data_IF_278808695609
#
_entry.id   IF_278808695609
#
_cell.length_a   1.000
_cell.length_b   1.000
_cell.length_c   1.000
_cell.angle_alpha   90.00
_cell.angle_beta   90.00
_cell.angle_gamma   90.00
#
_symmetry.space_group_name_H-M   'P 1'
#
loop_
_entity.id
_entity.type
_entity.pdbx_description
1 polymer ?
#
# COMPACT_ATOMS: atom_id res chain seq x y z
N UNK A 1 8.97 -7.86 20.45
CA UNK A 1 8.60 -6.68 19.61
C UNK A 1 7.59 -5.74 19.02
N UNK A 2 6.74 -6.10 18.30
CA UNK A 2 6.20 -5.28 17.33
C UNK A 2 4.91 -4.65 18.86
N UNK A 3 4.84 -5.42 19.52
CA UNK A 3 3.54 -4.83 20.84
C UNK A 3 4.19 -4.13 21.32
N UNK A 4 5.43 -3.45 21.80
CA UNK A 4 5.94 -2.55 22.78
C UNK A 4 5.62 -1.12 22.02
N UNK A 5 5.57 -1.46 20.67
CA UNK A 5 5.22 0.05 19.76
C UNK A 5 4.43 1.09 20.25
N UNK A 6 4.80 2.17 20.48
CA UNK A 6 3.41 3.28 20.38
C UNK A 6 3.39 3.30 18.78
N UNK A 7 1.82 3.39 18.21
CA UNK A 7 1.51 2.99 16.80
C UNK A 7 1.06 4.67 16.69
N UNK A 8 1.64 5.50 17.55
CA UNK A 8 1.45 7.20 17.10
C UNK A 8 3.16 7.46 17.23
N UNK A 9 3.90 7.04 18.16
CA UNK A 9 5.30 7.34 17.91
C UNK A 9 6.49 6.24 18.01
N UNK A 10 6.79 5.20 17.11
CA UNK A 10 7.66 4.07 17.18
C UNK A 10 8.71 4.62 17.22
N UNK A 11 8.87 5.91 17.33
CA UNK A 11 10.82 6.36 17.14
C UNK A 11 11.01 6.62 18.41
N UNK A 12 9.92 6.59 19.10
CA UNK A 12 10.32 7.04 20.89
C UNK A 12 10.57 5.79 21.98
N UNK A 13 10.29 4.53 20.98
CA UNK A 13 10.62 3.11 21.83
C UNK A 13 12.27 3.18 21.86
N UNK A 14 12.49 2.48 23.51
CA UNK A 14 13.85 3.00 23.62
C UNK A 14 15.21 1.97 22.76
N UNK A 15 14.70 1.22 21.97
CA UNK A 15 15.07 -0.03 20.88
C UNK A 15 15.29 1.19 19.42
N UNK A 16 14.23 2.15 19.64
CA UNK A 16 13.60 2.51 17.98
C UNK A 16 15.42 2.65 17.01
N UNK A 17 16.27 3.45 17.57
CA UNK A 17 17.84 3.27 17.04
C UNK A 17 18.32 2.03 16.35
N UNK A 18 18.28 1.25 17.23
CA UNK A 18 18.89 0.24 17.20
C UNK A 18 17.76 -0.93 16.03
N UNK A 19 16.49 -0.66 16.18
CA UNK A 19 15.62 -1.27 15.00
C UNK A 19 15.86 -0.70 13.92
N UNK A 20 15.72 0.64 13.79
CA UNK A 20 15.71 1.15 12.68
C UNK A 20 17.02 1.41 11.78
N UNK A 21 18.10 0.86 12.49
CA UNK A 21 19.85 0.37 12.08
C UNK A 21 19.25 -0.69 11.51
N UNK A 22 18.80 -2.08 11.33
CA UNK A 22 18.49 -2.58 10.90
C UNK A 22 17.77 -3.26 9.76
N UNK A 23 18.07 -4.14 8.57
CA UNK A 23 16.66 -4.32 7.71
C UNK A 23 16.04 -5.71 8.29
N UNK A 24 15.30 -5.79 7.82
CA UNK A 24 14.60 -7.32 8.39
C UNK A 24 15.13 -8.50 7.38
N UNK A 25 15.58 -8.06 6.43
CA UNK A 25 16.72 -9.67 5.78
C UNK A 25 17.98 -9.92 6.90
N UNK A 26 18.51 -8.81 7.32
CA UNK A 26 19.56 -9.27 8.82
C UNK A 26 18.80 -9.78 10.30
N UNK A 27 17.64 -9.22 10.19
CA UNK A 27 17.11 -9.83 11.59
C UNK A 27 16.41 -11.03 11.22
N UNK A 28 16.02 -11.59 10.05
CA UNK A 28 15.52 -13.05 9.51
C UNK A 28 16.62 -13.98 9.55
N UNK A 29 17.99 -13.72 9.45
CA UNK A 29 19.23 -14.26 9.00
C UNK A 29 19.88 -14.70 10.27
N UNK A 30 19.89 -13.67 11.39
CA UNK A 30 19.78 -13.85 12.78
C UNK A 30 18.93 -14.81 13.63
N UNK A 31 17.68 -14.22 13.56
CA UNK A 31 16.08 -14.84 14.51
C UNK A 31 15.49 -16.48 14.01
N UNK A 32 15.73 -16.32 12.57
CA UNK A 32 15.33 -17.47 11.52
C UNK A 32 15.58 -18.01 10.35
N UNK A 33 16.78 -18.82 10.97
CA UNK A 33 17.78 -18.79 10.10
C UNK A 33 17.87 -19.91 9.25
N UNK A 34 16.77 -20.99 9.29
CA UNK A 34 15.57 -22.13 8.91
C UNK A 34 15.52 -21.99 7.60
N UNK A 35 15.64 -22.27 6.64
CA UNK A 35 15.40 -21.96 5.25
C UNK A 35 13.39 -21.99 4.94
N UNK A 36 12.89 -23.41 5.54
CA UNK A 36 11.70 -23.23 5.60
C UNK A 36 11.08 -22.01 6.58
N UNK A 37 11.50 -20.93 7.28
CA UNK A 37 11.11 -20.25 8.07
C UNK A 37 11.46 -18.77 7.26
N UNK A 38 12.68 -18.33 6.55
CA UNK A 38 12.59 -17.37 5.95
C UNK A 38 12.21 -17.66 4.78
N UNK A 39 11.74 -18.65 4.18
CA UNK A 39 10.60 -18.71 2.76
C UNK A 39 9.35 -18.27 2.95
N UNK A 40 8.71 -19.17 4.29
CA UNK A 40 7.05 -18.38 5.00
C UNK A 40 7.70 -16.79 5.68
N UNK A 41 8.49 -16.57 6.04
CA UNK A 41 8.40 -14.76 6.52
C UNK A 41 8.60 -13.71 5.53
N UNK A 42 9.73 -14.49 4.51
CA UNK A 42 9.66 -13.60 3.20
C UNK A 42 8.41 -13.40 1.99
N UNK A 43 7.93 -14.03 2.33
CA UNK A 43 6.78 -14.16 1.39
C UNK A 43 5.25 -13.63 2.43
N UNK A 44 5.12 -13.78 3.86
CA UNK A 44 4.54 -13.14 4.27
C UNK A 44 4.83 -11.53 4.63
N UNK A 45 6.20 -11.11 4.40
CA UNK A 45 6.37 -9.57 4.28
C UNK A 45 6.06 -9.25 2.98
N UNK A 46 6.55 -9.87 1.97
CA UNK A 46 6.32 -9.75 0.26
C UNK A 46 4.92 -9.22 0.61
N UNK A 47 3.85 -10.38 0.84
CA UNK A 47 2.67 -10.37 0.50
C UNK A 47 2.18 -9.08 0.91
N UNK A 48 2.55 -8.52 2.00
CA UNK A 48 2.33 -6.98 2.64
C UNK A 48 2.99 -6.20 2.33
N UNK A 49 3.65 -5.49 2.04
CA UNK A 49 4.55 -4.92 1.89
C UNK A 49 5.27 -4.44 0.19
N UNK A 50 5.17 -5.70 -0.47
CA UNK A 50 5.71 -5.90 -1.94
C UNK A 50 7.21 -5.08 -2.25
N UNK A 51 7.78 -5.46 -1.32
CA UNK A 51 9.10 -5.31 -1.11
C UNK A 51 10.30 -6.89 -0.70
N UNK A 52 11.46 -6.41 -0.93
CA UNK A 52 12.59 -7.24 -0.40
C UNK A 52 12.91 -7.39 1.26
N UNK A 53 13.08 -8.16 1.97
CA UNK A 53 13.14 -8.11 3.32
C UNK A 53 14.58 -7.08 3.20
N UNK A 54 15.43 -6.82 2.16
CA UNK A 54 16.56 -6.25 2.60
C UNK A 54 16.32 -4.88 2.23
N UNK A 55 15.61 -4.73 1.89
CA UNK A 55 14.78 -3.14 1.67
C UNK A 55 14.36 -2.34 2.97
N UNK A 56 13.28 -2.98 3.80
CA UNK A 56 12.91 -2.27 4.70
C UNK A 56 13.87 -2.55 6.05
N UNK A 57 12.81 -1.28 6.71
CA UNK A 57 13.46 -1.52 8.35
C UNK A 57 12.52 -2.26 8.94
N UNK A 58 13.68 -2.73 10.11
CA UNK A 58 12.92 -3.69 11.10
C UNK A 58 11.93 -2.74 12.12
N UNK A 59 12.50 -1.65 12.57
CA UNK A 59 11.56 -0.44 13.27
C UNK A 59 10.12 -0.14 12.52
N UNK A 60 9.85 -0.36 10.86
CA UNK A 60 9.16 0.33 10.01
C UNK A 60 8.55 -1.08 10.10
N UNK A 61 9.38 -1.85 10.28
CA UNK A 61 8.16 -3.55 9.94
C UNK A 61 7.25 -3.52 11.05
N UNK A 62 7.45 -3.12 12.31
CA UNK A 62 7.53 -3.55 13.66
C UNK A 62 6.33 -2.27 13.89
N UNK A 63 6.54 -1.22 13.37
CA UNK A 63 4.94 -0.37 13.89
C UNK A 63 4.49 -1.00 12.95
N UNK A 64 4.34 -1.34 11.65
CA UNK A 64 3.06 -1.67 10.71
C UNK A 64 2.36 -3.04 11.18
N UNK A 65 2.86 -3.49 11.49
CA UNK A 65 2.32 -4.84 12.59
C UNK A 65 1.77 -4.35 13.79
N UNK A 66 2.84 -3.70 14.50
CA UNK A 66 1.64 -3.06 15.87
C UNK A 66 0.30 -2.11 15.19
N UNK A 67 0.57 -1.51 14.21
CA UNK A 67 -0.55 -0.23 13.54
C UNK A 67 -1.99 -1.61 13.17
N UNK A 68 -1.32 -3.00 12.62
CA UNK A 68 -2.46 -3.42 12.27
C UNK A 68 -4.03 -4.17 12.99
N UNK A 69 -4.35 -3.18 14.00
CA UNK A 69 -5.08 -3.25 14.64
C UNK A 69 -6.19 -1.57 14.85
N UNK A 70 -6.57 -1.63 16.03
CA UNK A 70 -6.95 -0.13 17.13
C UNK A 70 -7.04 -0.27 18.33
N UNK A 71 -7.65 1.06 18.70
CA UNK A 71 -7.45 1.75 19.81
C UNK A 71 -7.57 0.39 21.11
N UNK A 72 -8.65 -0.74 20.50
CA UNK A 72 -9.38 -1.69 21.53
C UNK A 72 -8.27 -3.42 21.06
N UNK A 73 -7.91 -3.44 19.78
CA UNK A 73 -7.37 -4.95 19.41
C UNK A 73 -5.92 -4.64 18.65
N UNK A 74 -5.54 -5.03 19.42
CA UNK A 74 -3.75 -5.95 19.16
C UNK A 74 -3.68 -5.70 17.74
N UNK A 75 -2.69 -5.18 17.43
CA UNK A 75 -1.92 -5.40 15.93
C UNK A 75 -1.04 -6.36 16.26
N UNK A 76 -1.44 -7.44 14.95
CA UNK A 76 -0.52 -8.48 14.75
C UNK A 76 0.16 -8.85 13.52
N UNK A 77 1.11 -9.91 13.27
CA UNK A 77 1.34 -9.72 11.61
C UNK A 77 0.32 -11.20 10.87
N UNK A 78 -0.28 -11.89 11.83
CA UNK A 78 -0.93 -12.90 11.53
C UNK A 78 -2.57 -11.97 10.91
N UNK A 79 -2.86 -11.00 11.17
CA UNK A 79 -3.72 -9.96 10.66
C UNK A 79 -3.80 -9.37 9.73
N UNK A 80 -2.33 -9.38 9.26
CA UNK A 80 -1.78 -8.38 7.79
C UNK A 80 -2.51 -9.77 7.10
N UNK A 81 -1.85 -11.01 7.11
CA UNK A 81 -1.91 -12.10 6.39
C UNK A 81 -3.12 -13.06 6.15
N UNK A 82 -3.58 -12.87 7.04
CA UNK A 82 -4.92 -13.98 7.02
C UNK A 82 -6.19 -13.04 6.39
N UNK A 83 -6.61 -14.56 5.96
CA UNK A 83 -8.26 -14.06 5.77
C UNK A 83 -9.18 -14.17 6.66
N UNK A 84 -9.14 -15.28 7.42
CA UNK A 84 -10.43 -15.53 8.37
C UNK A 84 -9.92 -14.57 9.62
N UNK A 85 -10.76 -13.62 9.92
CA UNK A 85 -10.35 -12.54 11.05
C UNK A 85 -9.29 -11.94 11.01
N UNK A 86 -8.89 -11.95 9.98
CA UNK A 86 -8.11 -10.88 9.11
C UNK A 86 -8.01 -9.64 8.33
N UNK A 87 -6.91 -9.13 7.37
CA UNK A 87 -7.12 -8.51 6.60
C UNK A 87 -7.61 -8.66 5.31
N UNK A 88 -7.64 -9.94 5.16
CA UNK A 88 -8.00 -10.09 3.83
C UNK A 88 -9.48 -11.27 3.69
N UNK A 89 -10.72 -10.66 4.90
CA UNK A 89 -11.96 -11.83 5.00
C UNK A 89 -12.78 -11.31 3.99
N UNK A 90 -13.20 -9.98 3.75
CA UNK A 90 -14.54 -9.13 2.92
C UNK A 90 -13.92 -8.48 2.01
N UNK A 91 -14.89 -8.15 0.68
CA UNK A 91 -14.64 -7.84 -0.18
C UNK A 91 -15.93 -6.62 -0.28
N UNK A 92 -16.17 -5.65 -1.11
CA UNK A 92 -17.27 -5.08 -1.07
C UNK A 92 -17.47 -5.71 -2.81
N UNK A 93 -19.28 -5.94 -2.80
CA UNK A 93 -19.78 -5.98 -3.87
C UNK A 93 -19.73 -5.18 -4.51
N UNK A 94 -19.65 -5.08 -5.89
CA UNK A 94 -19.38 -4.22 -7.10
C UNK A 94 -18.00 -3.36 -6.71
N UNK A 95 -17.17 -3.57 -5.94
CA UNK A 95 -15.83 -3.27 -6.17
C UNK A 95 -15.43 -1.94 -5.02
N UNK A 96 -14.34 -1.50 -4.49
CA UNK A 96 -14.03 -0.72 -3.79
C UNK A 96 -14.26 0.44 -3.81
N UNK A 97 -14.04 0.66 -5.18
CA UNK A 97 -13.80 1.98 -5.86
C UNK A 97 -15.37 2.89 -5.58
N UNK A 98 -15.95 2.01 -5.27
CA UNK A 98 -17.72 2.71 -4.77
C UNK A 98 -17.63 3.28 -3.64
N UNK A 99 -16.29 3.00 -2.46
CA UNK A 99 -16.41 4.12 -1.58
C UNK A 99 -15.85 5.80 -1.89
N UNK A 100 -14.79 5.80 -3.09
CA UNK A 100 -14.93 7.02 -3.59
C UNK A 100 -16.01 7.75 -4.64
N UNK A 101 -16.52 6.93 -5.07
CA UNK A 101 -17.80 6.91 -6.11
C UNK A 101 -18.85 7.48 -5.51
N UNK A 102 -19.28 7.11 -4.45
CA UNK A 102 -20.46 7.55 -3.62
C UNK A 102 -20.34 8.57 -2.61
N UNK A 103 -18.95 8.79 -1.96
CA UNK A 103 -18.35 10.10 -1.12
C UNK A 103 -18.52 11.36 -2.58
N UNK A 104 -17.87 11.16 -3.70
CA UNK A 104 -18.06 12.06 -4.85
C UNK A 104 -19.31 12.77 -5.15
N UNK A 105 -20.16 11.32 -4.98
CA UNK A 105 -21.83 11.85 -5.25
C UNK A 105 -22.25 12.88 -4.40
N UNK A 106 -22.01 12.72 -2.99
CA UNK A 106 -22.45 13.56 -1.45
C UNK A 106 -21.74 14.97 -1.56
N UNK A 107 -20.68 14.98 -2.14
CA UNK A 107 -19.85 16.11 -2.21
C UNK A 107 -20.16 17.00 -3.02
N UNK A 108 -20.84 16.50 -4.51
CA UNK A 108 -21.35 16.97 -5.52
C UNK A 108 -20.06 17.46 -6.38
N UNK A 109 -20.36 16.38 -7.85
CA UNK A 109 -19.10 16.95 -8.71
C UNK A 109 -18.26 17.66 -9.28
N UNK A 110 -19.73 18.87 -9.18
CA UNK A 110 -19.10 20.40 -9.29
C UNK A 110 -18.22 20.97 -8.52
N UNK A 111 -17.75 20.59 -7.29
CA UNK A 111 -16.50 20.65 -6.27
C UNK A 111 -15.60 19.95 -6.54
N UNK A 112 -15.33 18.73 -7.35
CA UNK A 112 -14.26 17.98 -7.77
C UNK A 112 -13.80 18.03 -9.02
N UNK A 113 -12.39 18.48 -9.26
CA UNK A 113 -11.94 18.85 -10.76
C UNK A 113 -10.86 17.67 -10.99
N UNK A 114 -11.38 16.55 -11.92
CA UNK A 114 -10.38 16.07 -12.52
C UNK A 114 -9.63 16.46 -13.45
N UNK A 115 -8.63 15.42 -14.19
CA UNK A 115 -7.02 16.05 -14.79
C UNK A 115 -6.29 17.38 -14.64
N UNK A 116 -6.23 17.79 -12.99
CA UNK A 116 -6.17 18.91 -12.41
C UNK A 116 -4.39 18.35 -11.30
N UNK A 117 -3.77 17.74 -12.10
CA UNK A 117 -2.30 17.50 -10.96
C UNK A 117 -1.37 18.59 -10.42
N UNK A 118 -1.92 18.87 -9.36
CA UNK A 118 -1.71 20.06 -8.60
C UNK A 118 0.41 19.87 -8.78
N UNK A 119 0.38 21.18 -9.56
CA UNK A 119 1.83 21.74 -9.29
C UNK A 119 2.71 22.33 -8.71
N UNK A 120 1.80 23.50 -7.78
CA UNK A 120 2.30 24.29 -7.10
C UNK A 120 1.33 24.49 -5.60
N UNK A 121 1.70 24.84 -4.65
CA UNK A 121 1.30 25.33 -3.62
C UNK A 121 1.92 26.43 -2.74
N UNK A 122 0.96 28.07 -2.85
CA UNK A 122 2.19 28.72 -2.34
C UNK A 122 1.16 29.76 -1.09
N UNK A 123 1.40 30.10 -0.08
CA UNK A 123 1.24 31.01 0.41
C UNK A 123 1.38 32.26 0.01
N UNK A 124 -0.35 32.95 -0.06
CA UNK A 124 -0.39 34.51 -0.54
C UNK A 124 -1.17 35.05 0.89
N UNK A 125 -0.36 35.57 1.74
CA UNK A 125 -1.32 36.51 2.81
C UNK A 125 -1.58 35.51 3.64
N UNK A 126 -3.05 34.58 3.56
CA UNK A 126 -3.72 33.85 4.79
C UNK A 126 -4.02 33.10 4.44
N UNK A 127 -3.93 33.04 2.36
CA UNK A 127 -4.66 31.48 2.19
C UNK A 127 -3.51 31.59 0.85
N UNK A 128 -3.79 29.77 0.79
CA UNK A 128 -2.80 29.47 -0.35
C UNK A 128 -3.42 29.53 -1.91
N UNK A 129 -3.19 29.48 -2.62
CA UNK A 129 -3.14 29.45 -4.10
C UNK A 129 -2.52 27.96 -4.44
N UNK A 130 -3.28 27.16 -4.90
CA UNK A 130 -3.42 25.74 -5.34
C UNK A 130 -3.42 25.87 -7.06
N UNK A 131 -2.11 25.23 -7.38
CA UNK A 131 -2.43 25.77 -8.92
C UNK A 131 -1.96 24.50 -9.68
N UNK A 132 -3.12 23.92 -10.63
CA UNK A 132 -2.71 22.77 -11.76
C UNK A 132 -2.25 23.55 -13.08
N UNK A 133 -1.46 22.96 -14.18
CA UNK A 133 -1.39 23.97 -15.89
C UNK A 133 -2.63 24.35 -15.93
N UNK A 134 -3.87 23.92 -15.74
CA UNK A 134 -4.92 24.54 -16.33
C UNK A 134 -5.91 25.63 -15.36
N UNK A 135 -5.68 25.36 -14.41
CA UNK A 135 -6.63 25.55 -13.35
C UNK A 135 -6.17 26.15 -12.16
N UNK A 136 -6.40 26.86 -11.06
CA UNK A 136 -6.65 27.34 -9.70
C UNK A 136 -7.33 27.49 -8.96
N UNK A 137 -7.08 27.39 -7.57
CA UNK A 137 -8.04 27.18 -6.52
C UNK A 137 -7.31 27.93 -5.33
N UNK A 138 -7.90 29.00 -4.64
CA UNK A 138 -7.33 29.49 -3.39
C UNK A 138 -8.34 29.16 -2.13
N UNK A 139 -7.72 28.56 -1.22
CA UNK A 139 -8.17 27.65 -0.21
C UNK A 139 -7.70 28.60 0.86
N UNK A 140 -7.98 28.73 2.46
CA UNK A 140 -7.56 28.67 3.38
C UNK A 140 -6.69 27.86 4.12
N UNK A 141 -7.57 26.47 3.97
CA UNK A 141 -6.45 25.33 4.46
C UNK A 141 -6.59 24.39 3.22
N UNK A 142 -5.33 23.76 3.26
CA UNK A 142 -5.14 22.32 1.99
C UNK A 142 -4.94 21.30 2.75
N UNK A 143 -5.05 20.27 1.94
CA UNK A 143 -5.07 18.75 2.65
C UNK A 143 -4.17 17.89 1.81
N UNK A 144 -3.14 17.77 2.01
CA UNK A 144 -2.45 16.78 0.21
C UNK A 144 -2.84 15.14 1.12
N UNK A 145 -3.19 14.64 0.80
CA UNK A 145 -4.20 13.56 0.72
C UNK A 145 -3.37 12.66 -0.37
N UNK A 146 -2.30 11.99 -0.30
CA UNK A 146 -1.41 11.38 -1.50
C UNK A 146 -0.31 10.34 -0.73
N UNK A 147 0.41 9.52 -1.53
CA UNK A 147 1.31 9.24 -0.47
C UNK A 147 2.70 10.14 -0.55
N UNK A 148 3.40 9.53 0.65
CA UNK A 148 4.82 10.63 0.43
C UNK A 148 5.94 10.95 -0.44
N UNK A 149 6.07 10.07 -1.11
CA UNK A 149 6.94 10.33 -2.50
C UNK A 149 6.29 11.06 -3.64
N UNK A 150 4.99 10.77 -3.96
CA UNK A 150 4.06 11.77 -4.75
C UNK A 150 3.81 13.07 -4.37
N UNK A 151 3.78 13.28 -2.74
CA UNK A 151 4.02 14.31 -2.08
C UNK A 151 5.16 15.54 -2.67
N UNK A 152 6.12 14.77 -3.00
CA UNK A 152 7.60 15.21 -3.32
C UNK A 152 7.19 16.27 -4.26
N UNK A 153 6.38 15.90 -5.45
CA UNK A 153 6.52 16.26 -6.90
C UNK A 153 5.20 17.68 -6.92
N UNK A 154 4.96 18.00 -5.89
CA UNK A 154 4.62 19.53 -5.36
C UNK A 154 5.78 20.39 -5.08
N UNK A 155 5.40 21.66 -5.95
CA UNK A 155 6.33 23.24 -5.42
C UNK A 155 5.60 23.72 -4.23
N UNK A 156 6.29 23.78 -2.90
CA UNK A 156 5.34 24.48 -2.23
C UNK A 156 6.41 26.09 -1.85
N UNK A 157 5.96 27.24 -1.25
CA UNK A 157 5.98 28.35 -1.14
C UNK A 157 5.39 28.87 0.01
N UNK A 158 6.29 28.86 1.21
CA UNK A 158 7.55 28.70 1.24
C UNK A 158 7.56 26.95 1.31
N UNK A 159 9.30 26.95 1.22
CA UNK A 159 9.21 25.77 1.42
C UNK A 159 8.97 25.07 2.65
N UNK A 160 8.76 23.49 2.27
CA UNK A 160 8.65 22.97 3.65
C UNK A 160 9.79 22.20 4.67
N UNK A 161 9.40 22.08 5.66
CA UNK A 161 10.81 21.88 6.69
C UNK A 161 11.68 20.58 6.02
N UNK A 162 12.64 20.62 6.35
CA UNK A 162 13.81 19.75 5.87
C UNK A 162 13.57 18.08 5.82
N UNK A 163 12.99 18.08 7.18
CA UNK A 163 12.69 17.05 7.72
C UNK A 163 11.75 16.78 6.76
N UNK A 164 10.60 16.93 6.15
CA UNK A 164 9.37 16.27 5.49
C UNK A 164 10.33 16.47 3.96
N UNK A 165 11.12 16.98 3.34
CA UNK A 165 11.67 16.66 2.65
C UNK A 165 12.06 15.47 2.53
N UNK A 166 13.32 15.04 3.30
CA UNK A 166 14.13 14.50 3.72
C UNK A 166 13.19 13.06 3.90
N UNK A 167 11.85 12.83 4.26
CA UNK A 167 11.28 12.04 4.81
C UNK A 167 10.40 11.87 3.27
N UNK A 168 10.32 12.43 2.73
CA UNK A 168 9.07 11.96 1.41
C UNK A 168 10.45 11.57 0.15
N UNK A 169 11.49 11.65 0.32
CA UNK A 169 12.35 11.58 -0.80
C UNK A 169 12.76 10.51 -0.20
N UNK A 170 12.81 9.79 0.78
CA UNK A 170 13.25 8.87 1.27
C UNK A 170 12.06 7.14 1.29
N UNK A 171 11.24 7.29 1.55
CA UNK A 171 9.71 6.47 1.29
C UNK A 171 10.00 6.49 0.44
N UNK A 172 9.90 5.55 -0.48
CA UNK A 172 10.02 5.12 -2.10
C UNK A 172 8.14 3.84 -1.88
N UNK A 173 7.78 3.79 -3.08
CA UNK A 173 6.61 3.01 -3.27
C UNK A 173 7.08 1.66 -3.13
N UNK A 174 6.85 0.51 -2.66
CA UNK A 174 6.67 -0.83 -2.88
C UNK A 174 6.62 -1.23 -4.46
N UNK A 175 6.91 -2.56 -5.07
CA UNK A 175 6.83 -2.73 -6.12
C UNK A 175 6.12 -3.86 -6.72
N UNK A 176 4.71 -3.76 -7.00
CA UNK A 176 3.32 -4.41 -7.02
C UNK A 176 2.58 -4.47 -8.74
N UNK A 177 2.56 -5.61 -9.06
CA UNK A 177 1.54 -5.87 -10.44
C UNK A 177 0.31 -7.06 -9.70
N UNK A 178 -0.89 -6.79 -10.07
CA UNK A 178 -2.14 -7.90 -9.83
C UNK A 178 -2.87 -8.21 -11.53
N UNK A 179 -2.69 -9.14 -11.22
CA UNK A 179 -2.83 -10.37 -12.49
C UNK A 179 -4.64 -11.11 -12.29
N UNK A 180 -5.23 -10.99 -13.19
CA UNK A 180 -6.37 -11.64 -13.16
C UNK A 180 -6.52 -12.44 -14.03
N UNK A 181 -6.29 -13.76 -13.96
CA UNK A 181 -7.36 -14.67 -15.21
C UNK A 181 -8.45 -14.75 -14.63
N UNK A 182 -9.21 -14.85 -15.89
CA UNK A 182 -10.53 -15.25 -15.68
C UNK A 182 -10.89 -16.64 -17.27
N UNK A 183 -11.63 -17.48 -16.18
CA UNK A 183 -12.00 -18.68 -16.79
C UNK A 183 -13.80 -18.88 -16.78
N UNK A 184 -14.12 -19.90 -17.61
CA UNK A 184 -15.45 -20.33 -17.66
C UNK A 184 -16.33 -20.33 -16.21
N UNK A 185 -15.42 -21.59 -15.55
CA UNK A 185 -16.12 -21.93 -14.48
C UNK A 185 -14.85 -21.22 -13.35
N UNK A 186 -15.09 -21.78 -11.87
CA UNK A 186 -13.93 -21.48 -10.88
C UNK A 186 -13.43 -23.07 -10.76
N UNK A 187 -12.81 -23.82 -11.67
CA UNK A 187 -12.70 -25.30 -11.96
C UNK A 187 -11.82 -25.54 -10.69
N UNK A 188 -10.80 -24.58 -9.95
CA UNK A 188 -10.26 -25.12 -8.61
C UNK A 188 -11.35 -25.64 -7.52
N UNK A 189 -12.20 -24.93 -7.20
CA UNK A 189 -13.30 -25.46 -6.84
C UNK A 189 -14.01 -26.65 -6.72
N UNK A 190 -14.07 -27.18 -7.81
CA UNK A 190 -14.22 -28.79 -8.30
C UNK A 190 -13.25 -29.82 -7.60
N UNK A 191 -12.19 -29.28 -7.98
CA UNK A 191 -10.71 -30.05 -7.17
C UNK A 191 -10.79 -30.00 -5.86
N UNK A 192 -11.44 -29.38 -5.29
CA UNK A 192 -11.40 -29.24 -3.28
C UNK A 192 -10.69 -27.89 -2.71
N UNK A 193 -10.72 -27.36 -4.04
CA UNK A 193 -9.20 -26.31 -3.71
C UNK A 193 -10.01 -24.83 -3.51
N UNK A 194 -9.70 -23.91 -2.37
CA UNK A 194 -9.73 -22.50 -2.13
C UNK A 194 -9.44 -21.70 -3.28
N UNK A 195 -8.24 -21.93 -4.05
CA UNK A 195 -7.63 -20.79 -4.96
C UNK A 195 -6.84 -20.32 -4.46
N UNK A 196 -6.24 -20.35 -3.13
CA UNK A 196 -4.93 -20.24 -1.91
C UNK A 196 -4.12 -20.70 -2.50
N UNK A 197 -2.96 -20.05 -2.66
CA UNK A 197 -1.24 -20.60 -2.79
C UNK A 197 -0.17 -19.37 -2.05
N UNK A 198 0.91 -20.42 -1.51
CA UNK A 198 2.02 -19.63 -1.46
C UNK A 198 2.87 -20.51 -1.78
N UNK A 199 3.76 -20.16 -2.73
CA UNK A 199 5.02 -20.52 -3.37
C UNK A 199 6.61 -19.76 -3.24
N UNK A 200 7.14 -20.78 -3.41
CA UNK A 200 8.53 -20.60 -3.02
C UNK A 200 9.09 -19.97 -5.04
N UNK A 201 8.51 -20.08 -6.13
CA UNK A 201 9.18 -19.93 -7.12
C UNK A 201 7.86 -19.59 -7.96
N UNK A 202 8.42 -19.10 -8.86
CA UNK A 202 7.58 -18.05 -9.83
C UNK A 202 7.70 -17.19 -10.18
N UNK A 203 6.39 -15.89 -10.57
CA UNK A 203 6.74 -14.85 -10.67
C UNK A 203 5.17 -14.41 -9.89
N UNK A 204 4.45 -15.52 -9.43
CA UNK A 204 3.14 -15.26 -9.09
C UNK A 204 3.02 -15.88 -7.83
N UNK A 205 3.30 -15.74 -6.80
CA UNK A 205 3.64 -16.59 -5.72
C UNK A 205 2.40 -16.81 -4.69
N UNK A 206 1.15 -15.81 -4.62
CA UNK A 206 -0.08 -15.01 -3.75
C UNK A 206 -1.19 -15.41 -4.77
N UNK A 207 -1.93 -16.39 -4.36
CA UNK A 207 -2.88 -16.15 -5.39
C UNK A 207 -4.45 -16.58 -4.64
N UNK A 208 -5.66 -15.68 -5.08
CA UNK A 208 -6.79 -15.93 -4.33
C UNK A 208 -7.93 -16.17 -5.22
N UNK A 209 -8.63 -16.72 -4.89
CA UNK A 209 -10.19 -16.84 -5.82
C UNK A 209 -10.84 -15.75 -5.56
N UNK A 210 -11.35 -14.73 -6.47
CA UNK A 210 -12.04 -14.08 -7.03
C UNK A 210 -13.34 -14.42 -7.71
N UNK A 211 -13.48 -15.09 -7.80
CA UNK A 211 -14.87 -15.33 -8.20
C UNK A 211 -15.94 -15.22 -7.56
N UNK A 212 -17.24 -14.84 -8.16
CA UNK A 212 -18.60 -14.70 -7.55
C UNK A 212 -18.83 -15.74 -6.52
N UNK A 213 -19.49 -15.55 -5.71
CA UNK A 213 -20.05 -16.69 -4.79
C UNK A 213 -20.98 -17.41 -5.56
N UNK A 214 -21.87 -17.19 -6.37
CA UNK A 214 -22.44 -18.79 -7.16
C UNK A 214 -21.80 -19.49 -8.37
N UNK A 215 -20.48 -19.13 -8.54
CA UNK A 215 -19.73 -19.80 -9.14
C UNK A 215 -19.75 -19.58 -11.00
N UNK A 216 -20.75 -18.09 -11.39
CA UNK A 216 -21.20 -17.99 -12.77
C UNK A 216 -19.71 -17.77 -13.36
N UNK A 217 -18.58 -17.69 -13.34
CA UNK A 217 -17.54 -17.67 -13.84
C UNK A 217 -16.29 -17.72 -12.75
N UNK A 218 -15.28 -18.19 -13.32
CA UNK A 218 -13.94 -18.04 -12.37
C UNK A 218 -13.23 -16.88 -12.27
N UNK A 219 -12.53 -16.67 -11.39
CA UNK A 219 -11.79 -15.38 -11.46
C UNK A 219 -10.38 -15.85 -10.57
N UNK A 220 -9.03 -16.19 -11.02
CA UNK A 220 -7.97 -16.26 -10.19
C UNK A 220 -7.34 -14.84 -10.45
N UNK A 221 -7.37 -14.20 -8.97
CA UNK A 221 -6.41 -13.43 -8.87
C UNK A 221 -4.82 -13.86 -8.16
N UNK A 222 -3.83 -12.65 -8.66
CA UNK A 222 -2.71 -13.16 -8.36
C UNK A 222 -1.64 -11.65 -7.93
N UNK A 223 -0.73 -12.23 -7.22
CA UNK A 223 -0.02 -10.96 -6.77
C UNK A 223 1.51 -10.91 -7.15
N UNK A 224 1.93 -10.19 -8.00
CA UNK A 224 3.26 -9.89 -8.73
C UNK A 224 4.06 -9.03 -7.73
N UNK A 225 5.42 -9.09 -7.16
CA UNK A 225 5.46 -8.41 -6.01
C UNK A 225 7.11 -8.13 -6.04
N UNK A 226 7.78 -7.35 -5.46
CA UNK A 226 8.94 -6.92 -5.36
C UNK A 226 10.00 -6.71 -6.69
N UNK A 227 10.98 -7.93 -6.30
CA UNK A 227 12.05 -8.31 -7.58
C UNK A 227 11.22 -8.86 -8.97
N UNK A 228 10.22 -9.74 -8.24
CA UNK A 228 9.73 -9.95 -9.33
C UNK A 228 9.39 -8.91 -10.59
N UNK A 229 7.97 -8.13 -9.85
CA UNK A 229 7.43 -7.10 -10.72
C UNK A 229 8.36 -6.12 -11.28
N UNK A 230 9.42 -6.11 -10.42
CA UNK A 230 10.66 -4.87 -11.51
C UNK A 230 10.99 -5.77 -12.38
N UNK A 231 11.04 -6.98 -12.56
CA UNK A 231 11.78 -7.85 -13.47
C UNK A 231 10.78 -7.60 -14.62
N UNK A 232 9.20 -7.87 -13.93
CA UNK A 232 8.19 -8.26 -15.04
C UNK A 232 8.07 -6.77 -16.04
N UNK A 233 8.34 -5.74 -14.91
CA UNK A 233 8.22 -4.65 -15.60
C UNK A 233 8.78 -4.20 -16.90
N UNK A 234 10.21 -4.95 -17.83
CA UNK A 234 11.13 -5.02 -18.50
C UNK A 234 10.16 -5.38 -20.00
N UNK A 235 9.08 -6.50 -19.69
CA UNK A 235 9.22 -7.36 -20.38
C UNK A 235 7.45 -7.02 -21.22
N UNK A 236 7.44 -6.96 -22.09
CA UNK A 236 5.82 -6.93 -23.08
C UNK A 236 5.20 -8.31 -22.41
N UNK A 237 3.98 -7.27 -22.56
CA UNK A 237 2.78 -8.17 -21.81
C UNK A 237 2.12 -9.62 -22.27
N UNK A 238 2.21 -10.10 -23.18
CA UNK A 238 2.30 -11.20 -23.59
C UNK A 238 3.58 -12.43 -23.05
N UNK A 239 4.47 -12.08 -22.63
CA UNK A 239 5.69 -13.08 -21.94
C UNK A 239 5.27 -12.94 -20.18
N UNK A 240 4.90 -11.72 -20.00
CA UNK A 240 4.08 -11.60 -18.51
C UNK A 240 3.22 -12.43 -18.30
N UNK A 241 2.02 -12.85 -19.32
CA UNK A 241 0.91 -13.79 -19.39
C UNK A 241 1.37 -15.09 -19.09
N UNK A 242 2.56 -15.20 -20.47
CA UNK A 242 3.01 -17.18 -20.27
C UNK A 242 4.18 -17.42 -19.07
N UNK A 243 4.42 -16.36 -18.36
CA UNK A 243 4.94 -16.72 -17.03
C UNK A 243 4.06 -17.04 -15.89
N UNK A 244 2.81 -16.25 -15.94
CA UNK A 244 1.45 -16.12 -14.54
C UNK A 244 0.91 -17.38 -15.56
N UNK A 245 1.14 -17.81 -16.78
CA UNK A 245 -0.11 -19.68 -16.71
C UNK A 245 0.75 -20.50 -16.26
N UNK A 246 2.03 -20.19 -16.37
CA UNK A 246 2.95 -21.47 -16.40
C UNK A 246 2.89 -21.71 -14.98
N UNK A 247 2.65 -20.67 -13.94
CA UNK A 247 2.64 -20.57 -12.71
C UNK A 247 1.33 -21.30 -12.02
N UNK A 248 0.10 -20.75 -12.89
CA UNK A 248 -0.91 -20.78 -12.80
C UNK A 248 -1.34 -22.76 -12.98
N UNK A 249 -1.00 -22.74 -14.05
CA UNK A 249 -0.76 -24.48 -14.56
C UNK A 249 0.14 -25.50 -14.09
N UNK A 250 1.32 -24.94 -12.90
CA UNK A 250 2.12 -25.84 -11.90
C UNK A 250 0.77 -25.33 -10.48
N UNK A 251 -0.13 -24.54 -10.40
CA UNK A 251 -0.80 -24.87 -8.93
C UNK A 251 -2.13 -25.79 -9.22
N UNK A 252 -2.13 -25.50 -10.13
CA UNK A 252 -4.16 -25.46 -10.18
C UNK A 252 -4.52 -26.72 -11.71
N UNK A 253 -3.39 -27.15 -12.26
CA UNK A 253 -3.24 -28.59 -12.95
C UNK A 253 -3.38 -27.99 -14.95
N UNK A 254 -3.68 -29.18 -15.95
CA UNK A 254 -3.42 -27.82 -17.07
C UNK A 254 -4.29 -27.32 -17.48
N UNK A 255 -5.60 -27.30 -16.57
CA UNK A 255 -6.93 -26.49 -16.97
C UNK A 255 -6.51 -24.80 -16.94
N UNK A 256 -5.57 -24.42 -16.39
CA UNK A 256 -5.32 -23.24 -15.77
C UNK A 256 -4.74 -22.39 -17.04
N UNK A 257 -4.10 -23.29 -18.41
CA UNK A 257 -3.28 -22.86 -19.12
C UNK A 257 -4.62 -22.09 -19.95
N UNK A 258 -6.29 -22.64 -19.87
CA UNK A 258 -7.37 -21.88 -20.60
C UNK A 258 -8.09 -20.63 -20.22
N UNK A 259 -7.42 -19.49 -20.24
CA UNK A 259 -7.45 -18.58 -19.85
C UNK A 259 -8.35 -17.66 -20.61
N UNK A 260 -9.20 -17.22 -20.64
CA UNK A 260 -10.65 -16.58 -21.52
C UNK A 260 -10.06 -15.09 -21.54
N UNK A 261 -9.87 -14.13 -20.56
CA UNK A 261 -9.37 -13.29 -20.74
C UNK A 261 -8.32 -12.75 -19.54
N UNK A 262 -7.27 -11.89 -19.55
CA UNK A 262 -6.34 -11.03 -18.74
C UNK A 262 -6.55 -10.01 -18.39
N UNK A 263 -6.55 -9.49 -16.68
CA UNK A 263 -6.49 -7.62 -16.78
C UNK A 263 -4.93 -7.57 -15.66
N UNK A 264 -4.16 -7.29 -16.27
CA UNK A 264 -2.87 -6.99 -15.27
C UNK A 264 -2.85 -5.66 -15.16
N UNK A 265 -2.51 -5.33 -13.95
CA UNK A 265 -2.56 -4.12 -13.45
C UNK A 265 -1.28 -3.92 -12.62
N UNK A 266 0.01 -3.06 -13.16
CA UNK A 266 1.34 -2.66 -12.87
C UNK A 266 1.52 -1.28 -12.39
N UNK A 267 1.25 -1.59 -11.00
CA UNK A 267 1.28 -0.09 -10.28
C UNK A 267 2.54 0.82 -10.02
N UNK A 268 4.05 0.15 -10.15
CA UNK A 268 4.93 0.89 -10.83
C UNK A 268 5.04 1.70 -11.78
N UNK A 269 3.77 1.45 -12.85
CA UNK A 269 4.12 2.26 -13.97
C UNK A 269 2.81 3.34 -13.90
N UNK A 270 2.00 3.41 -12.93
CA UNK A 270 0.72 3.98 -12.72
C UNK A 270 1.87 5.66 -12.38
N UNK A 271 0.96 6.72 -12.74
CA UNK A 271 1.14 7.74 -13.23
C UNK A 271 1.69 8.55 -12.09
N UNK A 272 0.36 8.26 -11.19
CA UNK A 272 -0.07 8.88 -9.97
C UNK A 272 0.14 8.29 -8.22
N UNK A 273 0.40 7.04 -8.96
CA UNK A 273 0.80 5.74 -7.76
C UNK A 273 2.00 5.59 -7.48
N UNK A 274 2.55 5.34 -8.63
CA UNK A 274 4.39 5.28 -8.81
C UNK A 274 4.81 3.90 -8.05
N UNK A 275 4.06 2.91 -7.90
CA UNK A 275 4.27 1.84 -6.91
C UNK A 275 2.91 1.23 -5.94
N UNK A 276 3.21 0.27 -5.19
CA UNK A 276 2.04 0.04 -4.00
C UNK A 276 2.72 -1.13 -3.52
N UNK A 277 1.84 -1.96 -2.71
CA UNK A 277 0.43 -1.13 -2.17
C UNK A 277 0.50 -0.16 -1.48
N UNK A 278 1.32 0.67 -1.00
CA UNK A 278 1.83 2.09 0.18
C UNK A 278 3.30 2.03 -0.06
N UNK A 279 4.14 3.29 0.73
CA UNK A 279 4.85 3.65 0.80
C UNK A 279 5.76 2.99 2.12
N UNK A 280 7.15 2.64 2.12
CA UNK A 280 8.01 1.99 3.06
C UNK A 280 8.72 2.97 3.42
N UNK A 281 9.44 2.83 4.78
CA UNK A 281 10.52 3.32 5.40
C UNK A 281 11.92 1.94 4.94
N UNK A 282 13.16 2.69 4.23
CA UNK A 282 14.13 1.94 4.44
C UNK A 282 14.70 2.28 5.98
N UNK A 283 15.97 1.55 6.44
CA UNK A 283 16.45 1.82 7.60
C UNK A 283 16.66 3.55 7.96
N UNK A 284 16.93 3.60 9.40
CA UNK A 284 16.86 5.11 9.39
C UNK A 284 16.11 5.92 9.21
N UNK A 285 15.11 5.81 8.41
CA UNK A 285 14.41 6.84 7.92
C UNK A 285 13.12 7.37 8.78
N UNK A 286 12.37 6.07 9.56
CA UNK A 286 11.25 6.63 10.51
C UNK A 286 11.64 6.99 12.20
N UNK A 287 12.73 6.86 12.68
CA UNK A 287 13.49 7.60 13.71
C UNK A 287 14.12 8.93 13.39
N UNK A 288 14.25 9.24 12.22
CA UNK A 288 14.84 10.87 12.08
C UNK A 288 13.95 11.67 11.17
N UNK A 289 12.98 11.20 10.60
CA UNK A 289 11.65 11.67 10.14
C UNK A 289 10.29 11.47 10.04
N UNK A 290 9.70 10.39 11.08
CA UNK A 290 8.60 9.77 11.21
C UNK A 290 7.74 11.06 11.99
N UNK A 291 7.87 11.87 12.59
CA UNK A 291 6.90 12.61 13.05
C UNK A 291 6.58 14.28 12.03
N UNK A 292 7.19 13.20 10.43
CA UNK A 292 7.17 14.54 9.41
C UNK A 292 6.10 13.80 8.83
N UNK A 293 5.41 12.42 9.38
CA UNK A 293 4.72 11.87 8.38
C UNK A 293 2.72 12.55 8.59
N UNK A 294 2.49 13.11 9.64
CA UNK A 294 1.47 13.67 9.99
C UNK A 294 1.58 14.99 10.21
N UNK A 295 2.84 15.76 10.65
CA UNK A 295 3.01 17.25 11.22
C UNK A 295 2.35 18.24 10.07
N UNK A 296 1.32 19.08 10.22
CA UNK A 296 0.95 20.26 9.61
C UNK A 296 2.43 20.92 9.61
N UNK A 297 2.37 21.90 8.14
CA UNK A 297 2.62 23.54 7.93
C UNK A 297 1.95 24.14 8.07
N UNK A 298 1.80 25.03 8.95
CA UNK A 298 0.53 25.86 9.68
C UNK A 298 -0.70 24.93 8.93
N UNK A 299 -1.66 25.79 8.46
CA UNK A 299 -2.61 25.12 7.42
C UNK A 299 -2.48 24.47 6.64
N UNK A 300 -1.36 23.92 5.59
CA UNK A 300 -1.31 22.71 5.10
C UNK A 300 -0.87 21.53 5.86
N UNK A 301 -1.93 20.52 5.89
CA UNK A 301 -2.39 19.36 6.54
C UNK A 301 -2.08 17.81 5.56
N UNK A 302 -1.48 17.10 6.09
CA UNK A 302 -0.72 15.95 5.36
C UNK A 302 -2.00 14.60 5.58
N UNK A 303 -3.09 13.76 5.22
CA UNK A 303 -3.37 12.63 5.01
C UNK A 303 -2.72 11.79 4.09
N UNK A 304 -3.70 10.65 3.80
CA UNK A 304 -3.01 9.35 3.10
C UNK A 304 -2.66 8.28 4.02
N UNK A 305 -2.67 7.01 3.27
CA UNK A 305 -2.47 5.84 4.27
C UNK A 305 -1.36 5.88 4.97
N UNK A 306 -0.15 6.25 4.96
CA UNK A 306 1.24 6.81 5.44
C UNK A 306 1.32 7.19 6.72
N UNK A 307 -0.63 8.35 6.77
CA UNK A 307 0.05 9.58 7.96
C UNK A 307 -1.16 8.87 9.02
N UNK A 308 -1.90 7.73 9.14
CA UNK A 308 -2.47 6.62 9.82
C UNK A 308 -1.84 6.38 10.71
N UNK A 309 -2.71 6.11 12.23
CA UNK A 309 -1.61 5.22 13.37
C UNK A 309 -2.34 3.89 13.36
N UNK A 310 -3.33 3.49 12.37
CA UNK A 310 -3.89 2.06 12.46
C UNK A 310 -4.44 1.79 11.22
N UNK A 311 -3.91 0.39 10.71
CA UNK A 311 -4.06 0.23 9.26
C UNK A 311 -3.35 0.78 8.10
N UNK A 312 -2.12 1.69 8.38
CA UNK A 312 -1.18 2.00 7.72
C UNK A 312 -1.10 1.28 5.91
N UNK A 313 -1.41 2.01 4.93
CA UNK A 313 -1.47 0.82 3.84
C UNK A 313 -2.47 0.74 3.30
N UNK A 314 -3.62 0.64 4.33
CA UNK A 314 -4.87 0.39 3.91
C UNK A 314 -5.78 1.42 3.36
N UNK A 315 -7.30 0.85 2.80
CA UNK A 315 -8.14 1.74 2.88
C UNK A 315 -8.68 2.35 4.07
N UNK A 316 -8.53 1.84 5.38
CA UNK A 316 -9.24 1.77 6.65
C UNK A 316 -8.23 3.17 6.93
N UNK A 317 -6.98 3.29 6.88
CA UNK A 317 -5.84 3.75 7.34
C UNK A 317 -6.40 5.15 6.68
N UNK A 318 -6.43 4.87 5.20
CA UNK A 318 -7.15 6.32 4.71
C UNK A 318 -7.99 7.17 4.77
N UNK A 319 -8.95 6.42 5.09
CA UNK A 319 -10.49 6.86 6.08
C UNK A 319 -10.00 7.65 7.21
N UNK A 320 -9.19 6.80 8.44
CA UNK A 320 -8.97 7.53 9.50
C UNK A 320 -8.22 8.63 9.50
N UNK A 321 -7.21 8.73 7.69
CA UNK A 321 -6.22 9.85 7.87
C UNK A 321 -7.00 10.97 7.86
N UNK A 322 -7.96 11.00 6.86
CA UNK A 322 -8.67 12.10 6.56
C UNK A 322 -9.71 12.56 7.15
N UNK A 323 -10.17 11.52 7.98
CA UNK A 323 -11.13 11.77 9.04
C UNK A 323 -10.49 12.85 10.37
N UNK A 324 -9.08 12.22 10.50
CA UNK A 324 -8.13 13.47 11.74
C UNK A 324 -7.88 14.42 11.18
N UNK A 325 -7.65 14.44 9.92
CA UNK A 325 -7.06 16.22 9.23
C UNK A 325 -8.87 16.96 9.24
N UNK A 326 -9.53 16.58 9.11
CA UNK A 326 -10.88 17.11 8.75
C UNK A 326 -11.34 17.34 10.08
N UNK A 327 -11.11 16.57 11.19
CA UNK A 327 -11.12 17.25 12.78
C UNK A 327 -10.12 18.49 13.28
N UNK A 328 -9.04 18.21 12.47
CA UNK A 328 -8.02 19.38 13.00
C UNK A 328 -8.27 20.38 12.65
N UNK A 329 -8.23 20.81 10.86
CA UNK A 329 -9.66 21.81 10.33
C UNK A 329 -10.62 22.22 11.30
N UNK A 330 -11.30 21.32 11.57
CA UNK A 330 -12.92 22.05 11.92
C UNK A 330 -12.34 22.42 13.82
N UNK A 331 -10.82 22.13 14.12
CA UNK A 331 -10.71 22.77 15.66
C UNK A 331 -9.69 24.02 15.52
N UNK A 332 -9.31 24.17 14.30
CA UNK A 332 -8.75 25.32 13.62
C UNK A 332 -9.67 26.77 13.51
N UNK A 333 -11.39 26.51 13.01
CA UNK A 333 -12.21 27.31 12.31
C UNK A 333 -12.65 28.02 13.59
#
# INVERSE_FOLDING_TARGET
MATELDVDAPWSHSRSVNWDSETVQSWLNREAPHPDAQFLLTQGLQSVFSTEPREQSLLYTLAYIAAAGNATTRGTFERLIDVAGGAQEQRIVGGTQLLAIRLAERIGLSNIIFNAPVRNIELKGDTYLVSSNNQSVIAKHVVVAMSPPLASRITYQPLLPAARDHLTQRMPMGSIGKAFAAYATPFWREAGLNGQVVSDTGAVRITFDSSPDDGSFGIMMGFIEADEMRRLDRLPEHEIIEEITKDLVRYFGPRAANVQNWVIQRWDLEQFSRGGPAAYAPPGVLTAYGTSLKSPHGRLHFAGTEASSFWVGFMDGAIRSGERVATEILMDL
#
